data_IF_114491495680
#
_entry.id   IF_114491495680
#
_cell.length_a   1.000
_cell.length_b   1.000
_cell.length_c   1.000
_cell.angle_alpha   90.00
_cell.angle_beta   90.00
_cell.angle_gamma   90.00
#
_symmetry.space_group_name_H-M   'P 1'
#
loop_
_entity.id
_entity.type
_entity.pdbx_description
1 polymer ?
#
# COMPACT_ATOMS: atom_id res chain seq x y z
N UNK A 1 -16.56 5.28 -30.09
CA UNK A 1 -15.54 5.22 -31.27
C UNK A 1 -16.63 5.37 -32.51
N UNK A 2 -15.62 6.29 -33.21
CA UNK A 2 -15.74 6.66 -34.76
C UNK A 2 -15.94 5.71 -35.60
N UNK A 3 -15.53 4.27 -35.60
CA UNK A 3 -15.44 3.14 -36.31
C UNK A 3 -15.69 2.35 -35.98
N UNK A 4 -16.85 1.82 -34.90
CA UNK A 4 -16.61 0.91 -33.97
C UNK A 4 -18.55 1.01 -33.65
N UNK A 5 -19.47 0.17 -34.32
CA UNK A 5 -20.74 0.62 -34.10
C UNK A 5 -20.93 -0.02 -32.24
N UNK A 6 -21.87 0.91 -31.96
CA UNK A 6 -21.84 0.95 -30.40
C UNK A 6 -21.16 0.96 -29.65
N UNK A 7 -19.96 1.18 -29.78
CA UNK A 7 -18.86 1.01 -29.10
C UNK A 7 -18.29 2.61 -28.11
N UNK A 8 -17.83 2.30 -26.45
CA UNK A 8 -18.12 3.24 -25.70
C UNK A 8 -16.93 2.85 -24.98
N UNK A 9 -16.06 3.81 -24.62
CA UNK A 9 -14.75 3.76 -24.24
C UNK A 9 -14.85 4.22 -22.48
N UNK A 10 -14.51 3.46 -21.45
CA UNK A 10 -14.66 4.29 -20.42
C UNK A 10 -13.36 4.01 -19.72
N UNK A 11 -12.53 5.39 -19.70
CA UNK A 11 -11.37 5.76 -18.89
C UNK A 11 -11.75 6.38 -17.68
N UNK A 12 -10.72 5.09 -16.97
CA UNK A 12 -10.53 5.52 -15.58
C UNK A 12 -9.52 4.83 -14.79
N UNK A 13 -9.20 5.39 -14.34
CA UNK A 13 -7.91 4.23 -12.85
C UNK A 13 -6.62 5.51 -12.75
N UNK A 14 -7.17 6.56 -13.01
CA UNK A 14 -5.91 7.81 -13.07
C UNK A 14 -4.91 7.90 -13.95
N UNK A 15 -4.56 7.09 -14.38
CA UNK A 15 -3.66 7.07 -15.90
C UNK A 15 -3.71 6.60 -16.95
N UNK A 16 -5.61 6.69 -16.99
CA UNK A 16 -6.60 6.90 -18.72
C UNK A 16 -6.01 5.46 -18.76
N UNK A 17 -6.36 4.31 -18.39
CA UNK A 17 -6.71 2.80 -18.75
C UNK A 17 -7.91 3.00 -19.42
N UNK A 18 -8.07 2.51 -20.69
CA UNK A 18 -9.48 1.81 -21.27
C UNK A 18 -10.48 0.98 -21.13
N UNK A 19 -11.85 0.71 -20.96
CA UNK A 19 -12.66 -0.43 -21.42
C UNK A 19 -13.56 0.05 -22.17
N UNK A 20 -13.35 -1.02 -23.25
CA UNK A 20 -14.35 -1.20 -24.13
C UNK A 20 -15.69 -1.74 -24.31
N UNK A 21 -17.16 -1.03 -24.07
CA UNK A 21 -17.75 -1.76 -24.31
C UNK A 21 -18.71 -1.65 -25.32
N UNK A 22 -19.42 -2.60 -25.92
CA UNK A 22 -20.52 -2.16 -27.59
C UNK A 22 -22.19 -2.64 -26.91
N UNK A 23 -22.59 -1.52 -27.32
CA UNK A 23 -24.34 -1.62 -26.79
C UNK A 23 -25.26 -1.02 -27.92
N UNK A 24 -25.94 -1.10 -28.42
CA UNK A 24 -27.32 -0.36 -29.15
C UNK A 24 -27.54 1.32 -28.88
N UNK A 25 -27.97 1.52 -27.37
CA UNK A 25 -27.91 2.11 -26.70
C UNK A 25 -27.11 3.26 -25.90
N UNK A 26 -26.23 3.64 -26.63
CA UNK A 26 -24.75 3.99 -26.17
C UNK A 26 -25.27 4.87 -25.38
N UNK A 27 -25.84 6.20 -25.85
CA UNK A 27 -25.96 7.54 -25.84
C UNK A 27 -26.83 7.81 -24.42
N UNK A 28 -27.87 7.11 -24.31
CA UNK A 28 -28.80 6.60 -23.51
C UNK A 28 -28.14 5.70 -22.24
N UNK A 29 -27.27 5.30 -22.27
CA UNK A 29 -26.38 4.99 -21.18
C UNK A 29 -25.50 6.09 -20.81
N UNK A 30 -24.58 6.43 -21.66
CA UNK A 30 -23.83 7.73 -21.09
C UNK A 30 -24.39 8.85 -20.28
N UNK A 31 -25.96 9.28 -20.89
CA UNK A 31 -26.84 10.50 -20.03
C UNK A 31 -27.06 9.86 -18.75
N UNK A 32 -27.35 8.39 -18.48
CA UNK A 32 -27.76 7.63 -17.95
C UNK A 32 -26.39 7.68 -16.37
N UNK A 33 -25.22 7.64 -16.55
CA UNK A 33 -24.19 7.74 -16.04
C UNK A 33 -24.13 9.06 -15.88
N UNK A 34 -24.11 10.17 -16.58
CA UNK A 34 -23.41 11.40 -16.06
C UNK A 34 -24.94 11.84 -15.55
N UNK A 35 -26.26 11.39 -15.51
CA UNK A 35 -27.09 11.97 -14.83
C UNK A 35 -26.98 11.44 -13.14
N UNK A 36 -26.79 10.19 -13.28
CA UNK A 36 -26.81 9.27 -11.54
C UNK A 36 -25.83 9.80 -10.75
N UNK A 37 -24.30 9.88 -11.36
CA UNK A 37 -23.30 10.19 -10.87
C UNK A 37 -23.23 12.12 -10.09
N UNK A 38 -24.30 12.67 -11.02
CA UNK A 38 -24.01 13.82 -10.48
C UNK A 38 -25.26 13.91 -9.47
N UNK A 39 -26.52 13.37 -9.77
CA UNK A 39 -27.38 13.63 -8.70
C UNK A 39 -27.43 12.73 -7.62
N UNK A 40 -26.84 11.15 -7.59
CA UNK A 40 -26.66 10.68 -6.27
C UNK A 40 -25.29 10.45 -5.70
N UNK A 41 -24.32 11.14 -6.62
CA UNK A 41 -22.89 10.58 -6.06
C UNK A 41 -22.37 11.97 -5.51
N UNK A 42 -22.95 13.59 -6.79
CA UNK A 42 -22.04 14.22 -6.84
C UNK A 42 -21.32 14.51 -7.40
N UNK A 43 -20.52 13.78 -8.16
CA UNK A 43 -19.44 13.46 -9.45
C UNK A 43 -19.99 13.80 -10.73
N UNK A 44 -19.11 14.68 -11.07
CA UNK A 44 -19.34 15.41 -13.17
C UNK A 44 -18.57 14.27 -13.68
N UNK A 45 -19.27 13.20 -14.06
CA UNK A 45 -18.40 12.37 -15.27
C UNK A 45 -18.48 12.87 -16.39
N UNK A 46 -17.77 13.18 -17.09
CA UNK A 46 -17.26 14.30 -18.71
C UNK A 46 -17.03 13.51 -19.55
N UNK A 47 -17.87 12.88 -20.60
CA UNK A 47 -17.71 12.89 -21.92
C UNK A 47 -16.80 13.36 -22.79
N UNK A 48 -15.81 12.79 -23.62
CA UNK A 48 -15.06 13.50 -24.66
C UNK A 48 -15.74 13.75 -25.50
N UNK A 49 -15.41 15.47 -26.00
CA UNK A 49 -15.92 15.23 -27.39
C UNK A 49 -15.13 14.84 -28.50
N UNK A 50 -14.13 14.47 -28.22
CA UNK A 50 -12.90 14.00 -29.58
C UNK A 50 -13.63 12.74 -29.55
N UNK A 51 -14.07 11.67 -30.21
CA UNK A 51 -14.05 10.32 -30.29
C UNK A 51 -12.52 9.89 -30.97
N UNK A 52 -12.28 8.58 -30.45
CA UNK A 52 -11.09 7.55 -30.73
C UNK A 52 -11.68 6.16 -31.95
N UNK A 53 -10.58 5.68 -32.29
CA UNK A 53 -10.80 4.69 -33.40
C UNK A 53 -10.76 3.12 -32.86
N UNK A 54 -11.43 2.48 -32.79
CA UNK A 54 -10.79 1.02 -32.40
C UNK A 54 -9.54 0.68 -32.46
N UNK A 55 -8.35 1.07 -33.07
CA UNK A 55 -6.97 0.90 -33.45
C UNK A 55 -6.14 2.05 -32.21
N UNK A 56 -6.94 2.90 -32.10
CA UNK A 56 -6.36 4.21 -31.04
C UNK A 56 -6.40 3.23 -29.66
N UNK A 57 -8.28 2.75 -29.77
CA UNK A 57 -8.32 2.05 -28.13
C UNK A 57 -7.27 0.83 -27.84
N UNK A 58 -6.99 0.02 -28.86
CA UNK A 58 -6.15 -0.86 -28.92
C UNK A 58 -4.60 -0.91 -28.63
N UNK A 59 -4.40 -0.17 -28.85
CA UNK A 59 -3.14 0.61 -28.93
C UNK A 59 -2.74 1.62 -27.64
N UNK A 60 -3.53 1.87 -27.01
CA UNK A 60 -3.52 3.25 -26.09
C UNK A 60 -4.41 2.29 -24.79
N UNK A 61 -5.32 1.07 -24.61
CA UNK A 61 -5.50 0.26 -23.68
C UNK A 61 -5.61 0.66 -22.36
N UNK A 62 -4.19 0.43 -22.57
CA UNK A 62 -3.27 0.90 -20.30
C UNK A 62 -2.86 2.33 -20.12
N UNK A 63 -3.18 3.17 -21.18
CA UNK A 63 -3.49 4.67 -20.75
C UNK A 63 -2.25 4.82 -20.70
N UNK A 64 -1.13 5.61 -19.65
CA UNK A 64 0.07 5.92 -19.41
C UNK A 64 1.05 4.79 -19.69
N UNK A 65 0.60 3.48 -19.76
CA UNK A 65 1.57 2.27 -19.50
C UNK A 65 1.39 1.43 -20.61
N UNK A 66 1.09 1.85 -21.99
CA UNK A 66 0.66 1.33 -23.03
C UNK A 66 2.23 1.43 -24.24
N UNK A 67 3.26 1.60 -23.36
CA UNK A 67 4.11 2.25 -24.24
C UNK A 67 5.45 0.59 -23.93
N UNK A 68 6.49 0.24 -24.83
CA UNK A 68 7.32 -1.16 -24.63
C UNK A 68 7.51 -0.98 -23.84
N UNK A 69 8.21 0.30 -22.97
CA UNK A 69 8.85 0.04 -21.85
C UNK A 69 7.77 -0.54 -20.39
N UNK A 70 6.83 0.18 -20.74
CA UNK A 70 5.85 -0.26 -19.41
C UNK A 70 5.27 -1.63 -19.35
N UNK A 71 5.21 -2.18 -20.49
CA UNK A 71 4.75 -3.56 -21.17
C UNK A 71 5.82 -5.02 -21.13
N UNK A 72 7.12 -4.59 -21.32
CA UNK A 72 8.32 -5.63 -21.32
C UNK A 72 8.93 -6.11 -20.13
N UNK A 73 8.88 -7.22 -19.64
CA UNK A 73 8.96 -7.98 -18.63
C UNK A 73 10.32 -8.03 -18.05
N UNK A 74 11.07 -7.70 -17.21
CA UNK A 74 12.48 -8.84 -16.67
C UNK A 74 12.77 -9.86 -15.95
N UNK A 75 11.02 -9.92 -15.31
CA UNK A 75 11.01 -11.17 -13.99
C UNK A 75 9.37 -11.45 -14.51
N UNK A 76 8.96 -12.86 -14.86
CA UNK A 76 7.67 -13.27 -14.34
C UNK A 76 7.57 -14.57 -13.44
N UNK A 77 6.82 -14.81 -13.05
CA UNK A 77 6.16 -15.87 -12.01
C UNK A 77 4.85 -16.55 -12.43
N UNK A 78 4.91 -17.57 -12.66
CA UNK A 78 3.72 -18.63 -12.63
C UNK A 78 2.38 -18.13 -11.25
N UNK A 79 1.26 -17.80 -11.10
CA UNK A 79 0.11 -17.24 -10.39
C UNK A 79 -0.68 -18.51 -10.67
N UNK A 80 -1.31 -18.03 -9.32
CA UNK A 80 -3.36 -18.58 -9.40
C UNK A 80 -4.17 -16.87 -8.75
N UNK A 81 -4.86 -16.35 -9.52
CA UNK A 81 -5.13 -15.26 -8.87
C UNK A 81 -6.77 -15.32 -9.05
N UNK A 82 -6.42 -15.05 -7.65
CA UNK A 82 -8.32 -15.18 -6.85
C UNK A 82 -8.97 -14.02 -6.74
N UNK A 83 -10.09 -14.38 -7.44
CA UNK A 83 -11.25 -13.18 -7.90
C UNK A 83 -12.51 -13.39 -7.96
N UNK A 84 -12.76 -12.80 -7.32
CA UNK A 84 -14.67 -12.82 -6.99
C UNK A 84 -15.10 -12.94 -8.54
N UNK A 85 -14.78 -12.67 -9.72
CA UNK A 85 -15.21 -12.97 -10.95
C UNK A 85 -15.49 -14.46 -11.61
N UNK A 86 -14.48 -15.46 -10.48
CA UNK A 86 -14.46 -16.68 -10.95
C UNK A 86 -14.35 -17.62 -9.91
N UNK A 87 -15.24 -18.60 -9.83
CA UNK A 87 -15.66 -19.55 -8.71
C UNK A 87 -14.07 -20.06 -8.31
N UNK A 88 -13.37 -20.14 -9.76
CA UNK A 88 -12.05 -20.89 -9.03
C UNK A 88 -10.79 -19.90 -9.72
N UNK A 89 -9.39 -20.30 -8.96
CA UNK A 89 -8.57 -19.16 -8.92
C UNK A 89 -8.13 -19.87 -10.37
N UNK A 90 -7.91 -18.70 -10.80
CA UNK A 90 -7.10 -18.65 -12.66
C UNK A 90 -5.35 -18.29 -12.92
N UNK A 91 -5.25 -19.46 -13.72
CA UNK A 91 -3.82 -19.05 -14.07
C UNK A 91 -2.99 -17.87 -14.51
N UNK A 92 -2.20 -17.19 -14.29
CA UNK A 92 -1.81 -16.19 -15.00
C UNK A 92 -0.47 -15.87 -14.88
N UNK A 93 0.21 -15.55 -15.72
CA UNK A 93 2.26 -15.18 -15.61
C UNK A 93 1.96 -13.35 -15.21
N UNK A 94 2.07 -13.47 -13.97
CA UNK A 94 2.47 -12.52 -13.58
C UNK A 94 4.23 -11.59 -13.68
N UNK A 95 4.26 -10.68 -14.56
CA UNK A 95 5.38 -10.08 -14.97
C UNK A 95 5.07 -8.92 -13.91
N UNK A 96 6.79 -8.44 -14.01
CA UNK A 96 7.36 -7.33 -13.14
C UNK A 96 8.07 -6.22 -14.47
N UNK A 97 7.98 -5.22 -14.47
CA UNK A 97 8.56 -4.27 -15.78
C UNK A 97 9.04 -3.28 -14.50
N UNK A 98 9.36 -1.87 -15.64
CA UNK A 98 10.11 -1.39 -14.87
C UNK A 98 9.12 -0.31 -13.87
N UNK A 99 7.81 -0.35 -14.52
CA UNK A 99 7.43 0.96 -13.43
C UNK A 99 5.77 -0.08 -13.67
N UNK A 100 5.43 -1.57 -13.80
CA UNK A 100 4.34 -1.46 -13.76
C UNK A 100 3.92 -3.20 -13.13
N UNK A 101 3.58 -3.79 -12.53
CA UNK A 101 2.91 -5.37 -12.31
C UNK A 101 2.01 -5.44 -13.51
N UNK A 102 2.03 -6.64 -14.55
CA UNK A 102 1.17 -7.16 -15.29
C UNK A 102 1.25 -8.60 -15.33
N UNK A 103 -0.28 -8.51 -15.55
CA UNK A 103 -1.12 -10.10 -15.56
C UNK A 103 -0.90 -10.28 -17.05
N UNK A 104 -0.50 -11.40 -17.70
CA UNK A 104 -0.48 -11.91 -18.97
C UNK A 104 -1.31 -13.13 -19.14
N UNK A 105 -2.20 -13.91 -19.81
CA UNK A 105 -2.10 -14.85 -20.40
C UNK A 105 -1.50 -15.85 -20.67
N UNK A 106 -1.18 -17.07 -19.76
CA UNK A 106 -0.37 -18.06 -20.13
C UNK A 106 -0.61 -18.54 -21.39
N UNK A 107 -1.41 -18.58 -21.88
CA UNK A 107 -1.64 -19.22 -23.55
C UNK A 107 -1.29 -18.26 -24.31
N UNK A 108 -1.67 -17.53 -24.91
CA UNK A 108 -1.84 -16.05 -25.46
C UNK A 108 -0.67 -15.13 -25.68
N UNK A 109 -0.20 -15.29 -23.94
CA UNK A 109 0.89 -14.09 -23.78
C UNK A 109 0.28 -12.74 -23.67
N UNK A 110 -0.93 -12.81 -24.13
CA UNK A 110 -1.93 -11.20 -24.17
C UNK A 110 -2.07 -10.53 -22.59
N UNK A 111 -2.05 -9.07 -22.52
CA UNK A 111 -1.54 -8.07 -21.42
C UNK A 111 -3.29 -8.15 -20.34
N UNK A 112 -3.74 -9.06 -19.75
CA UNK A 112 -5.06 -8.96 -18.98
C UNK A 112 -5.09 -8.01 -18.44
N UNK A 113 -4.22 -7.34 -17.32
CA UNK A 113 -4.09 -6.00 -16.79
C UNK A 113 -2.42 -5.55 -16.85
N UNK A 114 -2.63 -4.39 -16.51
CA UNK A 114 -1.73 -3.50 -16.27
C UNK A 114 -1.86 -2.74 -14.67
N UNK A 115 -0.59 -2.65 -13.82
CA UNK A 115 -1.04 -2.20 -12.57
C UNK A 115 0.31 -1.29 -12.17
N UNK A 116 0.25 -0.23 -12.20
CA UNK A 116 1.40 0.89 -12.26
C UNK A 116 2.23 0.50 -10.36
N UNK A 117 3.90 0.09 -10.42
CA UNK A 117 4.32 -0.32 -9.03
C UNK A 117 4.04 1.09 -7.96
N UNK A 118 3.86 1.99 -8.83
CA UNK A 118 3.73 3.17 -7.79
C UNK A 118 2.59 3.08 -7.30
N UNK A 119 1.67 3.05 -7.79
CA UNK A 119 0.09 2.32 -6.79
C UNK A 119 0.27 1.66 -5.76
N UNK A 120 0.96 0.85 -5.67
CA UNK A 120 1.18 -0.27 -4.51
C UNK A 120 1.32 0.59 -3.21
N UNK A 121 0.13 0.37 -2.09
CA UNK A 121 0.22 0.84 -0.96
C UNK A 121 0.84 -0.36 -0.09
N UNK A 122 0.46 -1.71 -0.35
CA UNK A 122 1.32 -2.68 0.92
C UNK A 122 1.36 -3.99 -0.02
N UNK A 123 1.89 -4.57 0.62
CA UNK A 123 2.04 -6.27 0.14
C UNK A 123 1.71 -7.08 1.31
N UNK A 124 0.81 -7.79 1.57
CA UNK A 124 -0.03 -8.57 2.59
C UNK A 124 0.59 -10.12 2.45
N UNK A 125 1.46 -10.66 2.79
CA UNK A 125 1.68 -11.79 2.72
C UNK A 125 1.01 -12.46 3.76
N UNK A 126 0.33 -13.63 3.68
CA UNK A 126 -0.76 -14.46 4.43
C UNK A 126 -0.18 -15.22 5.26
N UNK A 127 -0.25 -15.49 6.50
CA UNK A 127 0.44 -15.75 7.46
C UNK A 127 -0.40 -17.22 8.09
N UNK A 128 -1.50 -17.81 6.72
CA UNK A 128 -1.90 -18.90 6.98
C UNK A 128 -1.61 -19.76 6.01
N UNK A 129 -1.76 -19.18 4.94
CA UNK A 129 -1.73 -19.82 3.75
C UNK A 129 -0.04 -19.66 3.17
N UNK A 130 0.79 -20.26 3.24
CA UNK A 130 2.32 -20.05 2.60
C UNK A 130 2.81 -19.81 1.17
N UNK A 131 1.21 -20.05 0.20
CA UNK A 131 1.68 -19.40 -1.13
C UNK A 131 0.35 -17.93 -1.23
N UNK A 132 -0.22 -18.03 -0.61
CA UNK A 132 -1.18 -16.64 -0.35
C UNK A 132 -0.38 -15.19 -0.77
N UNK A 133 -0.75 -14.18 -1.16
CA UNK A 133 -0.38 -13.20 -0.91
C UNK A 133 -1.40 -12.15 -1.77
N UNK A 134 -1.68 -10.76 -1.19
CA UNK A 134 -2.03 -9.55 -1.82
C UNK A 134 -1.51 -8.51 -2.03
N UNK A 135 -1.71 -7.60 -2.82
CA UNK A 135 -1.38 -6.15 -3.39
C UNK A 135 -2.32 -5.58 -3.05
N UNK A 136 -2.19 -4.79 -2.25
CA UNK A 136 -3.38 -3.35 -2.06
C UNK A 136 -2.74 -2.53 -2.44
N UNK A 137 -3.64 -1.68 -3.77
CA UNK A 137 -3.30 -0.27 -4.07
C UNK A 137 -3.96 0.68 -3.79
N UNK A 138 -3.33 2.01 -3.61
CA UNK A 138 -3.68 2.85 -3.19
C UNK A 138 -5.28 3.58 -3.58
N UNK A 139 -5.18 3.00 -4.98
CA UNK A 139 -7.54 3.29 -4.77
C UNK A 139 -8.56 2.56 -4.30
N UNK A 140 -7.62 1.33 -3.61
CA UNK A 140 -8.18 0.68 -2.91
C UNK A 140 -8.58 -0.91 -3.35
N UNK A 141 -8.09 -0.82 -4.78
CA UNK A 141 -8.31 -2.39 -5.47
C UNK A 141 -6.99 -3.66 -4.66
N UNK A 142 -7.56 -4.80 -4.35
CA UNK A 142 -6.90 -5.26 -3.77
C UNK A 142 -6.83 -6.79 -5.06
N UNK A 143 -5.94 -7.28 -5.37
CA UNK A 143 -5.33 -8.19 -5.94
C UNK A 143 -4.74 -9.60 -5.31
N UNK A 144 -5.20 -10.46 -4.68
CA UNK A 144 -4.73 -12.41 -4.37
C UNK A 144 -3.69 -12.97 -5.21
N UNK A 145 -3.09 -13.32 -5.13
CA UNK A 145 -2.74 -14.58 -5.87
C UNK A 145 -2.41 -15.52 -5.00
N UNK A 146 -1.80 -16.91 -5.08
CA UNK A 146 -1.19 -18.07 -4.86
C UNK A 146 -0.02 -18.13 -5.66
N UNK A 147 1.13 -18.67 -5.14
CA UNK A 147 2.35 -18.54 -6.25
C UNK A 147 2.98 -19.66 -5.10
N UNK A 148 4.15 -21.18 -5.79
CA UNK A 148 4.76 -21.51 -4.90
C UNK A 148 6.32 -20.93 -4.57
N UNK A 149 6.76 -19.90 -5.58
CA UNK A 149 7.47 -19.04 -5.01
C UNK A 149 7.45 -17.71 -4.41
N UNK A 150 5.95 -17.49 -3.70
CA UNK A 150 5.72 -16.58 -2.71
C UNK A 150 6.46 -15.42 -2.49
N UNK A 151 7.74 -15.72 -1.61
CA UNK A 151 8.44 -14.99 -0.47
C UNK A 151 9.37 -14.23 -1.90
N UNK A 152 9.97 -15.15 -3.12
CA UNK A 152 10.81 -14.65 -3.55
C UNK A 152 10.03 -13.70 -4.71
N UNK A 153 8.91 -14.31 -4.96
CA UNK A 153 8.07 -12.80 -6.09
C UNK A 153 7.51 -11.78 -5.17
N UNK A 154 7.45 -11.68 -3.56
CA UNK A 154 7.07 -10.56 -2.81
C UNK A 154 8.34 -9.90 -2.97
N UNK A 155 9.69 -10.38 -2.70
CA UNK A 155 10.91 -9.82 -2.87
C UNK A 155 11.11 -8.97 -4.02
N UNK A 156 11.08 -9.54 -5.24
CA UNK A 156 11.04 -8.91 -6.26
C UNK A 156 10.20 -7.75 -6.63
N UNK A 157 8.93 -7.85 -6.23
CA UNK A 157 7.77 -6.69 -6.29
C UNK A 157 7.95 -5.80 -5.16
N UNK A 158 8.30 -5.90 -4.32
CA UNK A 158 9.04 -5.10 -3.27
C UNK A 158 9.90 -4.19 -4.08
N UNK A 159 11.18 -4.84 -3.88
CA UNK A 159 12.02 -4.15 -5.05
C UNK A 159 11.73 -3.43 -6.01
N UNK A 160 11.02 -3.74 -7.05
CA UNK A 160 10.42 -3.05 -8.16
C UNK A 160 9.94 -2.30 -7.73
N UNK A 161 8.56 -2.27 -7.06
CA UNK A 161 8.10 -0.94 -6.03
C UNK A 161 8.92 0.35 -5.63
N UNK A 162 9.70 -0.38 -4.94
CA UNK A 162 10.94 0.40 -4.30
C UNK A 162 11.52 1.58 -5.18
N UNK A 163 11.79 0.95 -6.14
CA UNK A 163 12.90 1.14 -7.77
C UNK A 163 12.40 2.17 -8.37
N UNK A 164 10.46 2.27 -8.37
CA UNK A 164 10.08 2.82 -9.09
C UNK A 164 9.49 4.33 -8.40
N UNK A 165 10.12 4.29 -7.33
CA UNK A 165 10.13 5.92 -6.40
C UNK A 165 9.56 5.42 -5.56
N UNK A 166 8.55 4.33 -5.65
CA UNK A 166 7.85 4.25 -3.97
C UNK A 166 8.26 3.94 -2.63
N UNK A 167 8.82 4.82 -1.78
CA UNK A 167 9.79 3.62 -0.40
C UNK A 167 8.28 3.71 0.31
N UNK A 168 7.32 4.01 0.56
CA UNK A 168 6.47 4.06 1.27
C UNK A 168 5.33 2.13 1.41
N UNK A 169 6.08 1.51 0.34
CA UNK A 169 5.55 -0.02 0.28
C UNK A 169 6.39 -0.83 1.45
N UNK A 170 5.44 -1.65 2.02
CA UNK A 170 5.80 -2.18 3.26
C UNK A 170 5.41 -3.73 2.96
N UNK A 171 5.81 -5.04 3.77
CA UNK A 171 5.28 -5.74 3.59
C UNK A 171 4.36 -5.94 4.80
N UNK A 172 3.19 -7.23 5.20
CA UNK A 172 2.93 -6.92 6.23
C UNK A 172 1.82 -8.31 6.33
N UNK A 173 1.53 -8.72 7.70
CA UNK A 173 0.55 -10.30 7.37
C UNK A 173 -0.81 -9.98 7.38
N UNK A 174 -1.69 -8.74 7.46
CA UNK A 174 -2.97 -8.40 7.22
C UNK A 174 -2.95 -7.26 6.78
N UNK A 175 -4.16 -7.21 5.87
CA UNK A 175 -4.73 -6.19 5.52
C UNK A 175 -4.66 -4.56 5.86
N UNK A 176 -4.37 -3.72 5.25
CA UNK A 176 -4.67 -2.26 6.06
C UNK A 176 -6.16 -2.10 6.74
N UNK A 177 -6.58 -2.03 7.68
CA UNK A 177 -7.49 -1.72 8.39
C UNK A 177 -7.95 -0.27 8.32
N UNK A 178 -8.87 -0.20 6.88
CA UNK A 178 -9.29 1.08 6.56
C UNK A 178 -10.04 2.13 7.05
N UNK A 179 -10.84 1.24 8.09
CA UNK A 179 -11.17 1.96 9.28
C UNK A 179 -10.68 2.95 10.03
N UNK A 180 -9.06 2.55 10.01
CA UNK A 180 -7.97 3.05 10.85
C UNK A 180 -7.58 4.29 10.15
N UNK A 181 -7.76 4.45 8.69
CA UNK A 181 -7.00 5.29 8.14
C UNK A 181 -8.36 6.52 8.04
N UNK A 182 -7.24 7.82 8.68
CA UNK A 182 -8.15 9.22 8.57
C UNK A 182 -7.94 10.05 7.15
N UNK A 183 -7.88 9.27 5.81
CA UNK A 183 -7.66 10.11 4.46
C UNK A 183 -7.95 8.72 3.60
N UNK A 184 -7.45 9.28 2.24
CA UNK A 184 -7.38 8.42 0.77
C UNK A 184 -5.76 7.84 1.20
N UNK A 185 -5.42 6.02 0.85
CA UNK A 185 -4.26 5.70 0.81
C UNK A 185 -3.66 6.60 -0.71
N UNK A 186 -4.04 7.23 -1.42
CA UNK A 186 -3.24 8.17 -2.39
C UNK A 186 -2.60 9.75 -2.16
N UNK A 187 -3.17 9.88 -0.91
CA UNK A 187 -2.64 11.61 -0.22
C UNK A 187 -1.84 10.99 1.29
N UNK A 188 -1.13 11.60 1.54
CA UNK A 188 -0.85 10.98 3.26
C UNK A 188 -1.64 12.32 3.96
N UNK A 189 -1.56 12.03 4.98
CA UNK A 189 -2.05 12.66 6.27
C UNK A 189 -1.60 14.48 6.28
N UNK A 190 -2.80 14.86 6.72
CA UNK A 190 -2.25 16.30 7.42
C UNK A 190 -1.06 16.20 8.39
N UNK A 191 -0.93 17.07 8.81
CA UNK A 191 0.05 17.46 10.25
C UNK A 191 -0.79 16.99 11.60
N UNK A 192 -2.31 17.21 11.58
CA UNK A 192 -3.18 17.25 12.62
C UNK A 192 -3.37 15.81 13.21
N UNK A 193 -3.42 15.13 12.21
CA UNK A 193 -3.73 13.45 11.91
C UNK A 193 -2.60 13.25 12.62
N UNK A 194 -1.06 13.30 11.70
CA UNK A 194 -0.05 12.54 12.21
C UNK A 194 0.15 13.29 13.91
N UNK A 195 0.16 14.44 14.25
CA UNK A 195 -0.29 14.91 15.95
C UNK A 195 -0.87 14.04 16.64
N UNK A 196 -2.07 13.98 16.38
CA UNK A 196 -3.10 13.20 16.90
C UNK A 196 -2.14 11.70 17.13
N UNK A 197 -2.27 10.94 16.28
CA UNK A 197 -1.49 9.77 16.19
C UNK A 197 -0.66 9.48 17.18
N UNK A 198 0.86 10.18 17.20
CA UNK A 198 1.96 10.50 18.13
C UNK A 198 1.00 10.79 19.60
N UNK A 199 0.47 11.58 19.87
CA UNK A 199 -0.42 11.57 21.00
C UNK A 199 -1.15 10.28 21.47
N UNK A 200 -1.66 9.98 20.71
CA UNK A 200 -2.46 8.95 21.02
C UNK A 200 -1.57 7.75 21.79
N UNK A 201 -0.26 7.19 20.75
CA UNK A 201 0.70 6.14 21.96
C UNK A 201 1.21 6.65 23.21
N UNK A 202 1.21 8.21 23.35
CA UNK A 202 1.14 8.43 25.11
C UNK A 202 0.26 8.52 25.81
N UNK A 203 -0.60 9.13 25.47
CA UNK A 203 -2.15 9.01 25.87
C UNK A 203 -3.46 8.43 25.28
N UNK A 204 -3.70 7.60 25.60
CA UNK A 204 -4.61 6.66 24.77
C UNK A 204 -6.31 7.11 25.37
N UNK A 205 -6.70 7.37 24.22
CA UNK A 205 -8.06 7.61 23.81
C UNK A 205 -9.48 6.59 24.81
N UNK A 206 -10.02 7.22 25.40
CA UNK A 206 -10.86 6.14 26.09
C UNK A 206 -11.51 5.26 25.39
N UNK A 207 -11.06 3.90 26.26
CA UNK A 207 -11.37 2.78 25.60
C UNK A 207 -10.92 1.91 24.41
N UNK A 208 -9.12 3.10 24.29
CA UNK A 208 -8.67 2.23 23.15
C UNK A 208 -7.55 1.67 23.83
N UNK A 209 -7.68 0.40 23.19
CA UNK A 209 -6.19 -0.34 23.37
C UNK A 209 -4.81 0.07 22.98
N UNK A 210 -3.59 -0.59 23.90
CA UNK A 210 -2.41 0.66 23.42
C UNK A 210 -2.42 -0.53 21.51
N UNK A 211 -2.54 -1.76 21.53
CA UNK A 211 -2.43 -2.09 20.32
C UNK A 211 -3.27 -1.75 19.06
N UNK A 212 -4.36 -1.11 19.43
CA UNK A 212 -5.33 -0.25 18.69
C UNK A 212 -5.01 1.00 17.92
N UNK A 213 -3.92 1.97 19.34
CA UNK A 213 -3.18 2.76 18.59
C UNK A 213 -2.10 2.64 18.29
N UNK A 214 -1.41 1.85 18.41
CA UNK A 214 -0.24 1.38 17.19
C UNK A 214 -0.72 1.12 15.93
N UNK A 215 -2.02 0.44 15.72
CA UNK A 215 -2.39 0.01 14.66
C UNK A 215 -3.20 0.95 13.56
N UNK A 216 -3.82 2.05 14.54
CA UNK A 216 -4.46 3.75 14.26
C UNK A 216 -2.83 4.04 13.39
N UNK A 217 -1.59 4.56 14.43
CA UNK A 217 -0.32 4.70 13.96
C UNK A 217 0.16 4.72 12.84
N UNK A 218 -0.18 3.31 12.70
CA UNK A 218 0.41 2.26 11.51
C UNK A 218 -0.11 2.73 10.56
N UNK A 219 -1.33 3.20 10.46
CA UNK A 219 -2.31 3.16 9.14
C UNK A 219 -2.36 4.50 8.43
N UNK A 220 -1.74 5.52 9.65
CA UNK A 220 -1.96 7.15 8.68
C UNK A 220 -0.43 7.42 8.59
N UNK A 221 0.41 7.10 9.58
CA UNK A 221 1.73 7.28 9.02
C UNK A 221 2.57 6.69 8.17
N UNK A 222 3.45 7.42 7.16
CA UNK A 222 4.21 6.91 6.03
C UNK A 222 4.70 5.71 6.24
N UNK A 223 5.11 4.67 5.62
CA UNK A 223 6.26 3.69 6.15
C UNK A 223 7.26 4.36 6.37
N UNK A 224 7.94 5.24 5.22
CA UNK A 224 9.02 5.86 5.04
C UNK A 224 9.64 6.97 6.68
N UNK A 225 8.18 7.34 7.04
CA UNK A 225 8.62 7.82 8.30
C UNK A 225 7.19 9.17 8.10
N UNK A 226 7.64 9.93 9.51
CA UNK A 226 6.75 11.13 9.76
C UNK A 226 7.13 12.27 8.49
N UNK A 227 6.37 12.77 8.26
CA UNK A 227 6.12 13.87 7.00
C UNK A 227 6.36 14.85 7.69
N UNK A 228 5.77 15.49 8.68
CA UNK A 228 5.66 16.61 9.38
C UNK A 228 6.92 16.65 11.06
N UNK A 229 7.60 16.17 10.75
CA UNK A 229 8.48 15.61 12.25
C UNK A 229 9.44 17.07 12.41
N UNK A 230 9.47 18.45 11.46
CA UNK A 230 10.43 19.43 11.68
C UNK A 230 9.00 20.76 12.61
N UNK A 231 9.86 20.73 13.94
CA UNK A 231 8.95 22.29 14.26
C UNK A 231 9.07 23.34 13.66
N UNK A 232 8.30 23.94 13.31
CA UNK A 232 7.91 25.09 12.21
C UNK A 232 8.14 26.60 13.49
N UNK A 233 9.16 27.63 13.19
CA UNK A 233 9.30 28.50 14.03
C UNK A 233 8.10 29.20 14.47
N UNK A 234 7.53 29.47 15.38
CA UNK A 234 6.13 30.06 15.83
C UNK A 234 5.99 30.23 17.46
N UNK A 235 5.18 31.40 17.77
CA UNK A 235 4.87 31.22 19.27
C UNK A 235 4.00 30.04 19.71
N UNK A 236 3.12 29.28 18.40
CA UNK A 236 2.47 28.31 18.72
C UNK A 236 2.54 26.72 18.26
N UNK A 237 4.42 26.76 17.92
CA UNK A 237 5.11 25.97 17.31
C UNK A 237 4.71 24.65 18.78
N UNK A 238 4.39 23.41 18.31
CA UNK A 238 4.12 22.39 18.76
C UNK A 238 5.60 21.28 19.08
N UNK A 239 6.22 21.49 20.13
CA UNK A 239 7.80 20.70 20.11
C UNK A 239 7.46 19.30 19.51
N UNK A 240 7.54 19.01 18.10
CA UNK A 240 7.48 18.13 17.62
C UNK A 240 8.62 16.83 17.55
N UNK A 241 9.55 17.05 18.34
CA UNK A 241 10.46 16.33 18.36
C UNK A 241 10.47 15.41 20.03
N UNK A 242 9.40 16.50 20.89
CA UNK A 242 9.07 16.26 22.09
C UNK A 242 8.41 15.28 21.62
N UNK A 243 7.51 15.07 21.29
CA UNK A 243 6.39 14.54 20.59
C UNK A 243 6.65 12.67 20.15
N UNK A 244 7.40 13.12 19.00
CA UNK A 244 8.09 11.73 18.72
C UNK A 244 8.96 10.82 19.55
N UNK A 245 10.47 11.31 20.63
CA UNK A 245 10.50 11.09 21.93
C UNK A 245 9.61 10.35 22.67
N UNK A 246 8.42 10.74 23.33
CA UNK A 246 7.47 10.42 23.98
C UNK A 246 6.82 9.12 23.65
N UNK A 247 6.28 9.27 22.02
CA UNK A 247 5.78 8.28 21.13
C UNK A 247 6.50 6.97 21.34
N UNK A 248 8.13 7.17 20.87
CA UNK A 248 8.96 6.12 21.10
C UNK A 248 9.46 5.66 22.28
N UNK A 249 9.10 6.12 23.63
CA UNK A 249 9.54 5.56 24.83
C UNK A 249 7.84 5.18 25.24
N UNK A 250 6.71 5.45 24.88
CA UNK A 250 5.97 4.72 25.17
C UNK A 250 5.49 3.57 24.24
N UNK A 251 5.88 3.53 22.73
CA UNK A 251 5.75 2.17 22.11
C UNK A 251 6.77 0.65 23.12
N UNK A 252 7.70 1.23 23.36
CA UNK A 252 8.81 0.55 24.10
C UNK A 252 8.32 0.22 25.60
N UNK A 253 7.43 1.22 26.25
CA UNK A 253 7.18 0.56 27.52
C UNK A 253 5.85 0.03 27.64
N UNK A 254 4.88 -0.03 26.83
CA UNK A 254 3.97 -0.56 27.14
C UNK A 254 3.40 -1.80 25.48
N UNK A 255 4.89 -2.18 24.97
CA UNK A 255 4.78 -3.24 24.30
C UNK A 255 4.26 -4.36 24.92
N UNK A 256 4.32 -4.80 25.82
CA UNK A 256 4.19 -6.10 26.40
C UNK A 256 5.30 -6.93 26.72
N UNK A 257 4.76 -8.34 26.66
CA UNK A 257 5.89 -9.40 26.99
C UNK A 257 6.16 -9.83 25.31
N UNK A 258 7.40 -9.77 24.69
CA UNK A 258 7.36 -9.59 23.26
C UNK A 258 7.49 -11.11 22.86
N UNK A 259 7.45 -12.06 24.39
CA UNK A 259 7.19 -13.52 24.22
C UNK A 259 6.29 -14.33 23.81
N UNK A 260 5.27 -12.86 24.48
CA UNK A 260 3.42 -13.73 25.00
C UNK A 260 2.60 -13.27 23.46
N UNK A 261 3.14 -11.89 23.46
CA UNK A 261 2.53 -10.76 22.83
C UNK A 261 1.86 -12.35 21.08
N UNK A 262 0.66 -11.60 20.43
CA UNK A 262 0.66 -11.96 19.00
C UNK A 262 1.77 -10.93 18.19
N UNK A 263 1.87 -12.33 17.13
CA UNK A 263 2.52 -12.08 16.23
C UNK A 263 2.13 -11.30 15.28
N UNK A 264 0.73 -10.95 15.09
CA UNK A 264 0.55 -9.29 14.45
C UNK A 264 0.56 -8.50 14.81
N UNK A 265 0.55 -8.15 16.97
CA UNK A 265 0.87 -7.57 17.75
C UNK A 265 2.28 -7.22 17.39
N UNK A 266 3.18 -8.17 17.32
CA UNK A 266 4.24 -7.96 17.43
C UNK A 266 4.72 -7.17 15.97
N UNK A 267 4.42 -7.35 14.84
CA UNK A 267 4.66 -7.21 13.59
C UNK A 267 4.46 -5.64 13.56
N UNK A 268 2.91 -5.10 14.14
CA UNK A 268 2.95 -3.85 14.15
C UNK A 268 3.73 -2.68 14.48
N UNK A 269 4.58 -3.83 16.29
CA UNK A 269 5.19 -2.47 17.24
C UNK A 269 6.38 -2.28 16.13
N UNK A 270 6.98 -3.58 15.36
CA UNK A 270 8.07 -3.65 14.69
C UNK A 270 7.89 -2.06 13.45
N UNK A 271 6.66 -2.19 12.87
CA UNK A 271 6.16 -1.02 11.73
C UNK A 271 6.10 0.23 12.84
N UNK A 272 5.29 0.55 13.59
CA UNK A 272 5.39 1.70 14.00
C UNK A 272 7.01 1.90 14.83
N UNK A 273 7.80 1.34 15.22
CA UNK A 273 9.78 1.76 15.24
C UNK A 273 9.73 2.33 14.01
N UNK A 274 9.36 1.40 13.10
CA UNK A 274 10.72 1.64 11.53
C UNK A 274 9.97 3.10 11.29
N UNK A 275 8.70 3.21 11.32
CA UNK A 275 8.46 4.43 10.94
C UNK A 275 8.41 6.00 12.09
N UNK A 276 8.83 5.86 13.37
CA UNK A 276 9.23 6.53 14.13
C UNK A 276 10.80 6.92 13.98
N UNK A 277 11.86 5.76 13.67
CA UNK A 277 13.11 6.01 13.40
C UNK A 277 13.73 6.66 12.22
N UNK A 278 13.03 6.42 10.88
CA UNK A 278 13.18 7.08 10.13
C UNK A 278 13.16 8.43 9.59
N UNK A 279 12.91 9.12 11.09
CA UNK A 279 13.03 10.65 11.05
C UNK A 279 13.75 10.97 11.54
N UNK A 280 14.53 12.08 11.37
CA UNK A 280 15.91 12.88 12.05
C UNK A 280 15.63 12.47 13.79
N UNK A 281 14.87 13.37 14.16
CA UNK A 281 13.98 13.35 15.78
C UNK A 281 13.81 11.67 16.19
N UNK A 282 12.99 10.37 15.22
CA UNK A 282 13.44 9.69 16.39
C UNK A 282 14.33 8.66 16.43
N UNK A 283 15.32 9.17 15.15
CA UNK A 283 16.69 8.17 15.14
C UNK A 283 17.31 9.07 16.33
N UNK A 284 17.25 10.27 16.44
CA UNK A 284 17.74 11.18 18.21
C UNK A 284 17.61 10.52 18.97
N UNK A 285 16.22 10.47 18.87
CA UNK A 285 15.43 9.64 20.16
C UNK A 285 16.07 7.85 20.36
N UNK A 286 15.72 7.66 19.55
CA UNK A 286 17.12 6.20 19.62
C UNK A 286 17.96 6.12 19.79
N UNK A 287 18.76 7.15 19.78
CA UNK A 287 20.31 7.16 20.32
C UNK A 287 20.24 7.90 21.58
N UNK A 288 20.01 8.65 21.92
CA UNK A 288 19.89 9.42 23.39
C UNK A 288 18.86 9.45 24.31
N UNK A 289 17.96 8.54 24.21
CA UNK A 289 16.76 7.90 25.18
C UNK A 289 17.43 7.30 25.49
N UNK A 290 17.74 7.30 27.12
CA UNK A 290 18.11 6.08 28.31
C UNK A 290 16.80 4.86 27.96
N UNK A 291 18.77 3.91 27.97
CA UNK A 291 18.04 2.09 27.45
C UNK A 291 17.26 2.33 26.04
N UNK A 292 16.86 2.82 25.32
CA UNK A 292 16.22 2.88 24.39
C UNK A 292 16.78 1.42 23.25
N UNK A 293 18.05 1.69 22.85
CA UNK A 293 18.98 0.88 22.30
C UNK A 293 18.95 -0.57 22.37
N UNK A 294 19.10 -0.76 23.63
CA UNK A 294 19.51 -1.84 24.47
C UNK A 294 17.49 -2.60 24.45
N UNK A 295 16.75 -1.69 24.78
CA UNK A 295 15.30 -2.59 25.14
C UNK A 295 14.67 -2.93 23.34
N UNK A 296 15.57 -2.20 22.53
CA UNK A 296 14.75 -2.12 20.90
C UNK A 296 15.50 -3.33 20.83
N UNK A 297 16.57 -3.52 20.73
CA UNK A 297 17.60 -4.80 20.77
C UNK A 297 17.46 -6.27 21.47
N UNK A 298 16.45 -6.06 22.62
CA UNK A 298 16.26 -7.44 23.37
C UNK A 298 14.81 -7.49 22.50
N UNK A 299 14.20 -6.62 22.05
CA UNK A 299 12.74 -6.67 21.33
C UNK A 299 13.11 -7.67 19.44
N UNK A 300 14.54 -7.31 19.05
CA UNK A 300 14.62 -8.07 17.94
C UNK A 300 15.27 -9.35 18.58
N UNK A 301 16.05 -9.57 19.27
CA UNK A 301 16.29 -10.78 19.73
C UNK A 301 14.72 -11.35 19.83
N UNK A 302 13.84 -11.03 20.95
CA UNK A 302 12.57 -11.97 21.51
C UNK A 302 12.05 -12.08 19.68
N UNK A 303 12.06 -11.33 19.33
CA UNK A 303 11.49 -10.67 18.26
C UNK A 303 11.78 -12.49 16.72
N UNK A 304 13.38 -12.57 16.65
CA UNK A 304 13.90 -13.32 15.86
C UNK A 304 13.90 -14.77 16.66
N UNK A 305 13.74 -15.16 17.78
CA UNK A 305 13.26 -16.35 18.96
C UNK A 305 12.09 -16.88 18.55
N UNK A 306 11.09 -15.92 17.83
CA UNK A 306 9.27 -16.54 17.53
C UNK A 306 9.63 -17.29 16.43
N UNK A 307 10.87 -17.37 15.33
CA UNK A 307 11.06 -18.23 13.98
C UNK A 307 9.75 -18.15 12.87
N UNK A 308 9.14 -16.66 12.99
CA UNK A 308 7.94 -16.40 12.10
C UNK A 308 8.49 -15.16 11.48
N UNK A 309 8.42 -15.51 9.97
CA UNK A 309 8.86 -14.68 8.74
C UNK A 309 9.04 -13.46 8.77
N UNK A 310 7.30 -13.48 9.42
CA UNK A 310 7.27 -11.53 8.92
C UNK A 310 7.56 -10.95 9.87
N UNK A 311 7.40 -11.40 11.28
CA UNK A 311 8.08 -10.83 12.44
C UNK A 311 9.67 -10.18 11.89
N UNK A 312 10.17 -11.74 11.30
CA UNK A 312 11.43 -11.57 11.44
C UNK A 312 11.90 -10.58 9.92
N UNK A 313 10.97 -10.09 8.98
CA UNK A 313 10.86 -9.17 8.18
C UNK A 313 11.01 -7.65 8.63
N UNK A 314 9.94 -8.03 9.38
CA UNK A 314 9.76 -6.61 10.06
C UNK A 314 10.48 -6.01 11.15
N UNK A 315 11.18 -6.74 11.58
CA UNK A 315 12.28 -6.83 12.64
C UNK A 315 13.56 -6.31 11.93
N UNK A 316 13.86 -6.88 11.25
CA UNK A 316 15.05 -6.59 9.95
C UNK A 316 15.00 -5.17 9.17
N UNK A 317 13.66 -4.68 8.42
CA UNK A 317 13.18 -4.03 8.04
C UNK A 317 13.17 -2.36 8.50
N UNK A 318 12.86 -2.60 9.79
CA UNK A 318 12.99 -1.59 11.06
C UNK A 318 14.64 -1.46 11.50
N UNK A 319 15.56 -2.29 11.27
CA UNK A 319 17.15 -2.43 11.53
C UNK A 319 17.40 -1.28 10.30
N UNK A 320 17.09 -1.84 9.27
CA UNK A 320 17.78 -1.10 7.86
C UNK A 320 17.39 0.46 8.19
N UNK A 321 16.26 0.74 8.39
CA UNK A 321 15.96 2.40 9.16
C UNK A 321 16.94 2.81 9.88
N UNK A 322 17.55 2.14 10.49
CA UNK A 322 18.40 2.83 11.49
C UNK A 322 20.13 2.53 11.18
N UNK A 323 20.14 2.22 9.85
CA UNK A 323 21.53 2.01 8.83
C UNK A 323 21.56 3.51 8.51
N UNK A 324 20.05 4.17 7.71
CA UNK A 324 20.04 5.15 6.76
C UNK A 324 21.06 6.09 7.26
#
# INVERSE_FOLDING_TARGET
>A
LSDYPGGVAVVYGGFSRMHLFALEQRDELCKAIAEASAAYVGVFIRARKETITLEHFQTQRLGKYSTDEAVTSYAEFTVQKVSIRHPDSVRRTLCLTETCLVERDPATYNICTCKPLCDVFAINRDAENPQKFSVEYVKGAIRTYLSTDRDSLIASVLDGVRASGNRDVCVKMHKTPRGYRLGPFSVPVDEEVEATQLKSLQSLPEGMSFNEAVYRFNANVSYSGLLHAVTAEGLFAQNKEKLINLALQSLIEREGDQEKVSNECLEAQFHALRRLVASKAGYQGFTEIPKMREKVGLKVIKGLKRKDDAITHAALDMLCALMQ
#
